data_IF_375645746637
#
_entry.id   IF_375645746637
#
_cell.length_a   1.000
_cell.length_b   1.000
_cell.length_c   1.000
_cell.angle_alpha   90.00
_cell.angle_beta   90.00
_cell.angle_gamma   90.00
#
_symmetry.space_group_name_H-M   'P 1'
#
loop_
_entity.id
_entity.type
_entity.pdbx_description
1 polymer ?
#
# COMPACT_ATOMS: atom_id res chain seq x y z
N UNK A 1 -38.21 47.06 -13.41
CA UNK A 1 -37.95 45.91 -12.48
C UNK A 1 -38.01 45.30 -13.62
N UNK A 2 -36.73 44.34 -13.81
CA UNK A 2 -36.49 42.98 -13.91
C UNK A 2 -35.88 42.37 -12.84
N UNK A 3 -35.90 40.94 -13.92
CA UNK A 3 -35.73 39.82 -12.50
C UNK A 3 -33.77 39.53 -13.12
N UNK A 4 -33.51 39.54 -11.79
CA UNK A 4 -32.15 39.22 -11.69
C UNK A 4 -31.99 37.81 -11.90
N UNK A 5 -31.18 36.87 -13.12
CA UNK A 5 -30.94 35.97 -13.41
C UNK A 5 -30.19 35.11 -11.92
N UNK A 6 -30.96 33.83 -11.53
CA UNK A 6 -29.94 33.58 -10.51
C UNK A 6 -29.25 32.42 -11.78
N UNK A 7 -27.67 32.80 -11.07
CA UNK A 7 -26.67 31.21 -11.76
C UNK A 7 -27.19 30.34 -11.08
N UNK A 8 -27.83 29.58 -11.62
CA UNK A 8 -27.43 28.03 -11.04
C UNK A 8 -25.81 27.45 -11.42
N UNK A 9 -25.35 27.73 -10.61
CA UNK A 9 -23.93 26.85 -10.50
C UNK A 9 -24.30 25.15 -10.57
N UNK A 10 -24.43 24.89 -11.85
CA UNK A 10 -24.17 23.14 -12.42
C UNK A 10 -22.73 23.12 -11.49
N UNK A 11 -22.58 22.22 -10.13
CA UNK A 11 -21.88 21.38 -9.90
C UNK A 11 -21.48 19.80 -11.11
N UNK A 12 -20.27 20.25 -11.69
CA UNK A 12 -20.15 19.29 -12.61
C UNK A 12 -20.50 17.77 -11.81
N UNK A 13 -20.79 17.15 -12.70
CA UNK A 13 -21.10 15.54 -12.11
C UNK A 13 -19.70 14.55 -12.69
N UNK A 14 -19.77 14.17 -10.65
CA UNK A 14 -18.17 13.40 -10.50
C UNK A 14 -18.03 12.62 -11.37
N UNK A 15 -16.71 12.43 -12.03
CA UNK A 15 -16.50 11.05 -12.42
C UNK A 15 -16.37 10.20 -11.67
N UNK A 16 -16.17 8.70 -11.71
CA UNK A 16 -16.15 7.94 -11.11
C UNK A 16 -14.86 7.59 -10.43
N UNK A 17 -13.91 8.45 -11.45
CA UNK A 17 -12.31 8.66 -11.25
C UNK A 17 -12.07 9.90 -9.94
N UNK A 18 -12.93 10.73 -10.02
CA UNK A 18 -13.11 11.97 -8.94
C UNK A 18 -13.79 11.25 -8.21
N UNK A 19 -14.51 10.56 -7.72
CA UNK A 19 -15.14 9.92 -6.55
C UNK A 19 -14.16 8.50 -6.11
N UNK A 20 -13.11 8.12 -6.51
CA UNK A 20 -12.49 7.23 -6.04
C UNK A 20 -11.12 8.31 -5.64
N UNK A 21 -11.09 9.30 -6.33
CA UNK A 21 -9.66 9.97 -5.70
C UNK A 21 -10.02 10.83 -4.31
N UNK A 22 -11.37 11.33 -4.24
CA UNK A 22 -12.02 11.41 -2.95
C UNK A 22 -12.06 10.66 -1.72
N UNK A 23 -12.69 9.10 -2.08
CA UNK A 23 -12.61 8.39 -0.78
C UNK A 23 -11.39 8.03 -0.78
N UNK A 24 -10.01 8.05 -1.84
CA UNK A 24 -8.59 7.83 -1.28
C UNK A 24 -8.11 8.60 -0.34
N UNK A 25 -8.57 10.22 -0.68
CA UNK A 25 -8.21 10.91 0.38
C UNK A 25 -8.99 11.49 1.65
N UNK A 26 -10.36 10.21 1.75
CA UNK A 26 -11.24 10.69 2.99
C UNK A 26 -10.76 8.94 3.88
N UNK A 27 -10.44 8.31 3.18
CA UNK A 27 -10.39 6.86 3.78
C UNK A 27 -8.70 5.87 3.72
N UNK A 28 -8.26 7.08 3.21
CA UNK A 28 -6.62 6.46 2.83
C UNK A 28 -6.94 5.08 1.99
N UNK A 29 -5.57 5.02 0.98
CA UNK A 29 -5.62 3.97 -0.35
C UNK A 29 -6.00 2.50 -0.11
N UNK A 30 -5.21 2.08 1.39
CA UNK A 30 -5.65 0.37 2.10
C UNK A 30 -7.48 0.81 2.19
N UNK A 31 -8.04 1.48 2.51
CA UNK A 31 -9.81 1.31 2.62
C UNK A 31 -10.46 1.12 1.43
N UNK A 32 -10.00 1.77 0.29
CA UNK A 32 -10.37 1.66 -1.42
C UNK A 32 -9.95 0.88 -1.76
N UNK A 33 -9.18 0.46 -1.16
CA UNK A 33 -8.16 -1.19 -2.44
C UNK A 33 -9.63 -2.00 -1.31
N UNK A 34 -9.42 -2.36 -0.55
CA UNK A 34 -10.47 -3.15 0.09
C UNK A 34 -11.94 -3.48 -0.59
N UNK A 35 -12.82 -1.64 -1.03
CA UNK A 35 -13.66 -1.87 -1.45
C UNK A 35 -13.72 -2.47 -3.10
N UNK A 36 -12.54 -2.32 -3.36
CA UNK A 36 -12.28 -2.55 -4.81
C UNK A 36 -12.28 -4.20 -5.07
N UNK A 37 -11.52 -4.83 -4.11
CA UNK A 37 -11.22 -6.36 -3.83
C UNK A 37 -11.96 -6.94 -3.33
N UNK A 38 -13.17 -7.29 -4.05
CA UNK A 38 -14.20 -8.57 -3.28
C UNK A 38 -13.38 -9.67 -3.11
N UNK A 39 -13.47 -10.26 -1.78
CA UNK A 39 -12.33 -11.43 -1.87
C UNK A 39 -13.18 -12.33 -2.55
N UNK A 40 -12.21 -13.03 -3.56
CA UNK A 40 -12.58 -13.90 -4.48
C UNK A 40 -12.68 -15.17 -3.51
N UNK A 41 -13.77 -15.55 -3.44
CA UNK A 41 -14.40 -16.81 -3.20
C UNK A 41 -13.72 -17.91 -4.27
N UNK A 42 -13.04 -19.00 -3.20
CA UNK A 42 -13.18 -19.91 -4.62
C UNK A 42 -13.62 -20.66 -5.11
N UNK A 43 -14.18 -20.55 -6.26
CA UNK A 43 -14.77 -20.99 -7.38
C UNK A 43 -14.25 -21.83 -8.47
N UNK A 44 -14.43 -23.14 -8.39
CA UNK A 44 -14.35 -25.02 -9.38
C UNK A 44 -14.40 -24.18 -10.28
N UNK A 45 -13.55 -23.50 -11.24
CA UNK A 45 -14.41 -23.34 -12.65
C UNK A 45 -13.98 -24.97 -13.30
N UNK A 46 -14.60 -25.58 -13.83
CA UNK A 46 -14.25 -26.75 -14.89
C UNK A 46 -14.31 -26.48 -16.33
N UNK A 47 -13.48 -26.24 -17.37
CA UNK A 47 -13.21 -26.22 -18.73
C UNK A 47 -12.97 -27.64 -19.03
N UNK A 48 -13.62 -28.06 -19.96
CA UNK A 48 -13.95 -29.36 -20.84
C UNK A 48 -12.34 -30.12 -21.35
N UNK A 49 -11.65 -30.65 -20.27
CA UNK A 49 -10.76 -31.62 -20.67
C UNK A 49 -9.56 -31.95 -19.78
N UNK A 50 -10.42 -32.92 -18.61
CA UNK A 50 -9.59 -33.08 -17.44
C UNK A 50 -10.04 -32.12 -16.46
N UNK A 51 -9.89 -32.39 -14.72
CA UNK A 51 -10.02 -31.72 -13.90
C UNK A 51 -9.19 -30.90 -13.19
N UNK A 52 -9.41 -29.99 -13.80
CA UNK A 52 -8.27 -28.55 -13.46
C UNK A 52 -8.15 -27.99 -12.35
N UNK A 53 -7.30 -28.19 -11.16
CA UNK A 53 -7.49 -27.97 -10.25
C UNK A 53 -6.26 -26.18 -10.16
N UNK A 54 -7.42 -25.18 -10.01
CA UNK A 54 -6.58 -23.56 -9.43
C UNK A 54 -6.35 -23.99 -8.22
N UNK A 55 -4.96 -23.83 -7.86
CA UNK A 55 -4.31 -23.06 -6.25
C UNK A 55 -3.88 -21.70 -6.49
N UNK A 56 -4.50 -21.17 -5.38
CA UNK A 56 -3.97 -20.03 -5.13
C UNK A 56 -3.24 -19.70 -3.89
N UNK A 57 -1.84 -19.30 -3.03
CA UNK A 57 -1.89 -18.81 -2.18
C UNK A 57 -2.18 -17.29 -1.93
N UNK A 58 -1.79 -17.02 -0.08
CA UNK A 58 -2.31 -15.97 0.05
C UNK A 58 -0.78 -15.19 0.37
N UNK A 59 -0.03 -13.93 0.02
CA UNK A 59 0.48 -13.20 0.94
C UNK A 59 0.49 -11.72 1.05
N UNK A 60 -0.09 -11.29 2.06
CA UNK A 60 0.08 -10.08 2.96
C UNK A 60 0.77 -9.58 3.85
N UNK A 61 0.54 -7.87 3.32
CA UNK A 61 2.13 -7.09 4.08
C UNK A 61 1.07 -6.34 5.20
N UNK A 62 1.68 -6.72 6.24
CA UNK A 62 1.53 -5.34 7.58
C UNK A 62 2.48 -4.04 7.59
N UNK A 63 2.07 -3.19 7.28
CA UNK A 63 3.28 -2.03 7.21
C UNK A 63 2.96 -1.06 8.63
N UNK A 64 4.31 -0.70 9.19
CA UNK A 64 4.75 -0.10 10.31
C UNK A 64 4.55 1.13 10.16
N UNK A 65 3.89 2.10 8.51
CA UNK A 65 4.03 3.32 8.86
C UNK A 65 4.92 4.27 8.84
N UNK A 66 5.74 3.73 9.21
CA UNK A 66 8.03 4.44 9.15
C UNK A 66 7.72 4.84 10.85
N UNK A 67 8.75 4.43 11.54
CA UNK A 67 9.29 5.41 12.79
C UNK A 67 10.07 6.44 12.37
N UNK A 68 9.58 7.73 12.64
CA UNK A 68 9.95 8.66 12.67
C UNK A 68 11.06 9.58 13.71
N UNK A 69 12.61 10.11 13.78
CA UNK A 69 12.96 10.94 14.71
C UNK A 69 13.69 11.88 14.04
N UNK A 70 13.35 12.96 14.93
CA UNK A 70 14.04 13.99 14.35
C UNK A 70 15.49 14.36 15.45
N UNK A 71 16.20 14.88 14.84
CA UNK A 71 17.57 15.36 15.32
C UNK A 71 17.95 16.51 15.27
N UNK A 72 17.85 17.61 16.19
CA UNK A 72 17.86 19.03 15.93
C UNK A 72 19.51 19.67 15.49
N UNK A 73 20.09 19.85 14.84
CA UNK A 73 21.28 20.60 14.91
C UNK A 73 21.06 21.90 15.67
N UNK A 74 20.41 23.16 15.19
CA UNK A 74 20.30 24.22 15.92
C UNK A 74 18.46 24.56 15.44
N UNK A 75 17.87 25.26 16.35
CA UNK A 75 16.56 25.96 16.90
C UNK A 75 16.92 27.21 17.05
N UNK A 76 16.83 28.19 16.39
CA UNK A 76 16.62 30.14 16.71
C UNK A 76 15.71 30.57 16.55
N UNK A 77 15.27 31.81 17.06
CA UNK A 77 14.49 32.60 16.44
C UNK A 77 15.09 33.34 15.22
N UNK A 78 13.94 33.32 14.28
CA UNK A 78 14.13 34.01 12.92
C UNK A 78 13.04 35.42 13.17
N UNK A 79 13.69 35.89 11.58
CA UNK A 79 12.74 36.93 11.30
C UNK A 79 12.49 36.25 9.78
N UNK A 80 11.07 37.07 9.22
CA UNK A 80 10.37 36.95 7.87
C UNK A 80 9.51 36.08 8.30
N UNK A 81 8.98 35.23 9.30
CA UNK A 81 7.53 34.94 9.28
C UNK A 81 6.62 35.96 9.18
N UNK A 82 5.62 36.04 9.07
CA UNK A 82 4.23 37.19 8.89
C UNK A 82 3.26 36.34 9.80
N UNK A 83 2.73 37.25 10.78
CA UNK A 83 1.12 36.73 11.39
C UNK A 83 1.57 35.19 12.35
N UNK A 84 2.96 35.29 12.96
CA UNK A 84 2.95 34.59 14.11
C UNK A 84 2.61 34.90 15.16
N UNK A 85 1.57 33.33 15.81
CA UNK A 85 0.80 34.08 16.78
C UNK A 85 2.24 34.31 18.14
N UNK A 86 1.98 34.86 19.20
CA UNK A 86 2.57 35.32 20.14
C UNK A 86 3.12 34.14 21.22
N UNK A 87 2.58 32.77 20.72
CA UNK A 87 2.85 31.87 21.77
C UNK A 87 3.70 31.00 20.82
N UNK A 88 3.89 31.14 19.30
CA UNK A 88 4.28 30.23 18.31
C UNK A 88 5.41 31.31 17.79
N UNK A 89 6.26 32.19 18.16
CA UNK A 89 7.45 32.78 17.31
C UNK A 89 8.05 31.81 16.21
N UNK A 90 8.39 33.25 15.43
CA UNK A 90 9.23 32.92 13.88
C UNK A 90 10.49 31.62 14.45
N UNK A 91 10.94 30.99 14.35
CA UNK A 91 12.09 30.13 14.55
C UNK A 91 12.50 29.61 12.85
N UNK A 92 13.88 29.67 13.05
CA UNK A 92 14.50 28.96 11.83
C UNK A 92 15.07 27.76 12.91
N UNK A 93 14.76 26.50 12.01
CA UNK A 93 15.32 24.94 12.75
C UNK A 93 16.06 24.30 11.69
N UNK A 94 17.02 23.41 11.81
CA UNK A 94 17.96 23.36 10.78
C UNK A 94 18.67 21.62 11.75
N UNK A 95 18.36 20.90 10.90
CA UNK A 95 18.03 19.24 11.59
C UNK A 95 18.22 18.19 10.88
N UNK A 96 18.18 16.81 10.92
CA UNK A 96 18.20 15.69 10.10
C UNK A 96 17.28 14.90 10.89
N UNK A 97 16.26 14.32 9.78
CA UNK A 97 14.83 14.08 9.82
C UNK A 97 15.02 12.58 8.99
N UNK A 98 14.95 11.50 9.83
CA UNK A 98 15.14 10.30 9.63
C UNK A 98 14.17 9.26 9.90
N UNK A 99 12.89 8.35 8.68
CA UNK A 99 12.34 7.29 9.16
C UNK A 99 12.68 5.96 8.57
N UNK A 100 12.26 5.11 9.62
CA UNK A 100 12.62 3.72 9.33
C UNK A 100 11.30 3.20 8.99
N UNK A 101 11.45 1.95 7.95
CA UNK A 101 10.16 1.69 7.46
C UNK A 101 10.52 0.13 7.47
N UNK A 102 9.35 -0.36 8.08
CA UNK A 102 8.84 -2.15 8.07
C UNK A 102 8.02 -2.86 7.56
N UNK A 103 7.83 -3.79 6.53
CA UNK A 103 6.75 -4.81 6.19
C UNK A 103 7.01 -5.68 7.26
N UNK A 104 5.99 -6.53 7.55
CA UNK A 104 5.14 -7.75 8.17
C UNK A 104 4.75 -8.47 7.17
N UNK A 105 5.14 -9.25 6.60
CA UNK A 105 4.78 -10.15 5.65
C UNK A 105 4.39 -11.80 6.33
N UNK A 106 3.32 -11.72 6.00
CA UNK A 106 2.63 -13.17 5.94
C UNK A 106 2.51 -14.02 4.53
N UNK A 107 2.83 -15.50 4.72
CA UNK A 107 2.31 -15.92 2.96
C UNK A 107 1.66 -17.16 3.94
N UNK A 108 0.55 -17.91 3.64
CA UNK A 108 -0.67 -18.71 3.44
C UNK A 108 -0.72 -19.25 2.32
N UNK A 109 -0.27 -21.12 2.27
CA UNK A 109 -0.50 -21.97 1.07
C UNK A 109 -1.58 -22.26 0.97
N UNK A 110 -1.78 -22.91 0.61
CA UNK A 110 -3.27 -23.79 0.39
C UNK A 110 -3.09 -25.11 0.62
N UNK A 111 -4.16 -25.58 1.32
CA UNK A 111 -4.15 -27.23 1.29
C UNK A 111 -4.01 -27.95 0.40
N UNK A 112 -3.68 -29.77 0.18
CA UNK A 112 -3.71 -30.44 -0.70
C UNK A 112 -5.35 -30.74 -0.90
N UNK A 113 -6.55 -30.80 -1.75
CA UNK A 113 -8.03 -30.97 -1.61
C UNK A 113 -7.67 -32.59 -1.69
N UNK A 114 -8.90 -32.45 -1.51
CA UNK A 114 -9.38 -34.05 -0.71
C UNK A 114 -9.77 -34.69 -2.18
N UNK A 115 -10.33 -35.67 -1.86
CA UNK A 115 -10.72 -36.70 -3.34
C UNK A 115 -9.79 -37.08 -4.51
N UNK A 116 -8.64 -36.98 -4.36
CA UNK A 116 -7.28 -36.73 -5.48
C UNK A 116 -7.13 -38.24 -4.45
N UNK A 117 -6.34 -39.07 -6.19
CA UNK A 117 -5.01 -40.13 -5.72
C UNK A 117 -4.31 -39.76 -5.61
N UNK A 118 -3.87 -40.84 -4.75
CA UNK A 118 -2.07 -40.67 -4.50
C UNK A 118 -1.05 -40.13 -5.44
N UNK A 119 -1.49 -40.30 -6.62
CA UNK A 119 -0.64 -40.01 -8.00
C UNK A 119 -0.91 -38.24 -8.04
N UNK A 120 -2.25 -38.39 -8.08
CA UNK A 120 -2.60 -36.75 -8.44
C UNK A 120 -1.87 -35.82 -7.06
N UNK A 121 -2.68 -36.09 -5.60
CA UNK A 121 -2.15 -35.73 -4.35
C UNK A 121 -0.39 -35.50 -4.48
N UNK A 122 0.60 -36.11 -5.13
CA UNK A 122 2.15 -36.02 -4.95
C UNK A 122 2.10 -34.92 -6.06
N UNK A 123 0.88 -34.87 -7.22
CA UNK A 123 1.87 -33.85 -8.00
C UNK A 123 1.11 -32.64 -7.54
N UNK A 124 0.07 -32.61 -6.74
CA UNK A 124 -0.42 -31.37 -6.21
C UNK A 124 0.36 -30.26 -5.03
N UNK A 125 1.18 -31.63 -4.25
CA UNK A 125 2.34 -31.24 -3.49
C UNK A 125 3.55 -31.02 -4.12
N UNK A 126 4.19 -31.33 -5.23
CA UNK A 126 4.79 -31.01 -6.40
C UNK A 126 5.03 -29.20 -6.47
N UNK A 127 3.64 -29.24 -7.36
CA UNK A 127 3.02 -27.67 -7.73
C UNK A 127 3.26 -26.62 -6.66
N UNK A 128 2.63 -27.15 -5.52
CA UNK A 128 2.95 -26.31 -4.52
C UNK A 128 3.79 -25.89 -3.76
N UNK A 129 4.81 -26.66 -3.88
CA UNK A 129 6.45 -26.75 -3.18
C UNK A 129 6.83 -25.57 -4.42
N UNK A 130 7.03 -26.36 -5.67
CA UNK A 130 8.10 -25.68 -6.94
C UNK A 130 7.58 -24.81 -7.56
N UNK A 131 6.47 -24.48 -7.71
CA UNK A 131 5.96 -23.44 -8.61
C UNK A 131 5.01 -22.57 -7.59
N UNK A 132 3.86 -22.93 -6.74
CA UNK A 132 2.93 -21.70 -6.28
C UNK A 132 4.18 -21.28 -4.57
N UNK A 133 4.53 -22.11 -4.12
CA UNK A 133 5.26 -21.37 -2.96
C UNK A 133 6.32 -20.52 -3.58
N UNK A 134 7.46 -20.69 -4.33
CA UNK A 134 8.29 -19.45 -5.29
C UNK A 134 7.03 -18.18 -6.01
N UNK A 135 6.23 -18.13 -5.82
CA UNK A 135 5.79 -17.26 -6.60
C UNK A 135 5.20 -16.13 -5.37
N UNK A 136 4.34 -17.00 -4.16
CA UNK A 136 4.40 -16.34 -2.86
C UNK A 136 5.28 -15.55 -2.58
N UNK A 137 6.80 -16.55 -2.64
CA UNK A 137 7.96 -15.91 -1.71
C UNK A 137 8.30 -14.56 -2.89
N UNK A 138 8.01 -14.34 -3.56
CA UNK A 138 8.14 -13.28 -4.95
C UNK A 138 7.09 -12.30 -4.38
N UNK A 139 6.02 -12.64 -4.23
CA UNK A 139 5.03 -11.30 -3.68
C UNK A 139 5.81 -10.59 -2.22
N UNK A 140 6.43 -11.63 -1.30
CA UNK A 140 7.14 -11.50 0.07
C UNK A 140 8.32 -10.63 -0.34
N UNK A 141 8.88 -10.75 -1.56
CA UNK A 141 10.11 -9.79 -1.77
C UNK A 141 9.46 -8.72 -1.94
N UNK A 142 8.60 -8.40 -2.70
CA UNK A 142 8.32 -7.54 -3.62
C UNK A 142 7.81 -6.47 -2.48
N UNK A 143 6.73 -7.21 -1.39
CA UNK A 143 6.41 -6.28 -0.45
C UNK A 143 7.68 -5.62 1.13
N UNK A 144 8.57 -6.37 0.79
CA UNK A 144 9.82 -6.00 1.51
C UNK A 144 10.78 -5.08 0.89
N UNK A 145 10.39 -4.42 -0.55
CA UNK A 145 10.71 -3.21 -0.95
C UNK A 145 10.69 -1.79 -0.25
N UNK A 146 9.32 -1.63 0.39
CA UNK A 146 8.88 -0.40 1.38
C UNK A 146 9.77 -0.94 2.46
N UNK A 147 10.83 -1.98 3.09
CA UNK A 147 11.63 -1.33 4.08
C UNK A 147 13.06 -0.85 3.67
N UNK A 148 13.58 -0.45 4.88
CA UNK A 148 14.22 0.71 4.91
C UNK A 148 14.64 2.26 5.53
N UNK A 149 15.49 2.96 5.29
CA UNK A 149 15.24 4.35 6.01
C UNK A 149 15.53 5.36 5.43
N UNK A 150 14.76 6.55 5.53
CA UNK A 150 15.12 7.76 4.62
C UNK A 150 15.73 8.89 5.78
N UNK A 151 16.28 9.62 5.05
CA UNK A 151 17.39 10.98 6.20
C UNK A 151 17.44 11.85 4.92
N UNK A 152 16.51 12.79 5.51
CA UNK A 152 16.49 14.25 4.95
C UNK A 152 17.11 15.01 5.62
N UNK A 153 18.09 16.23 5.05
CA UNK A 153 18.15 17.84 5.65
C UNK A 153 17.20 17.99 5.97
N UNK A 154 16.61 18.65 6.96
CA UNK A 154 15.64 20.18 7.19
C UNK A 154 16.62 21.26 7.45
N UNK A 155 15.63 22.38 6.39
CA UNK A 155 15.87 23.51 6.97
C UNK A 155 14.96 24.53 7.07
N UNK A 156 14.34 24.81 7.84
CA UNK A 156 12.99 25.30 8.25
C UNK A 156 12.44 26.20 9.01
N UNK A 157 12.15 27.46 8.08
CA UNK A 157 11.55 28.97 8.69
C UNK A 157 10.24 28.86 8.87
N UNK A 158 9.92 28.66 10.23
CA UNK A 158 8.24 28.77 10.63
C UNK A 158 7.94 29.48 11.80
N UNK A 159 6.20 29.94 11.60
CA UNK A 159 5.66 30.20 13.40
C UNK A 159 5.94 29.19 14.46
N UNK A 160 6.31 28.89 14.95
CA UNK A 160 6.66 28.37 16.20
C UNK A 160 7.20 26.88 15.84
N UNK A 161 7.06 25.86 16.93
CA UNK A 161 7.54 24.51 16.85
C UNK A 161 6.17 23.76 16.33
N UNK A 162 4.79 24.06 16.20
CA UNK A 162 3.71 23.49 15.85
C UNK A 162 3.93 23.07 14.35
N UNK A 163 4.51 24.35 13.64
CA UNK A 163 4.50 24.20 12.20
C UNK A 163 5.76 23.36 11.72
N UNK A 164 6.72 23.24 12.42
CA UNK A 164 7.99 22.55 12.18
C UNK A 164 7.55 20.78 12.36
N UNK A 165 6.60 20.58 13.29
CA UNK A 165 5.92 19.57 13.08
C UNK A 165 5.12 19.09 11.93
N UNK A 166 4.01 19.84 11.81
CA UNK A 166 3.56 19.55 10.19
C UNK A 166 4.61 19.45 9.00
N UNK A 167 5.41 20.33 9.03
CA UNK A 167 6.32 20.00 8.07
C UNK A 167 7.00 18.85 7.90
N UNK A 168 7.50 18.48 8.99
CA UNK A 168 8.10 16.72 9.33
C UNK A 168 6.97 15.83 9.11
N UNK A 169 5.91 16.06 9.73
CA UNK A 169 5.10 14.94 9.38
C UNK A 169 4.07 14.72 7.65
N UNK A 170 4.72 15.86 7.11
CA UNK A 170 4.34 16.46 5.39
C UNK A 170 5.26 15.40 4.88
N UNK A 171 6.43 15.60 5.33
CA UNK A 171 7.52 15.07 4.68
C UNK A 171 7.48 13.04 5.02
N UNK A 172 7.16 12.70 6.17
CA UNK A 172 6.85 11.46 6.74
C UNK A 172 5.69 10.89 5.65
N UNK A 173 4.18 11.34 5.50
CA UNK A 173 2.87 10.73 5.35
C UNK A 173 3.66 10.97 3.42
N UNK A 174 3.96 11.71 3.35
CA UNK A 174 4.32 11.54 1.74
C UNK A 174 5.01 10.34 1.14
N UNK A 175 6.71 9.86 2.05
CA UNK A 175 6.90 9.08 1.58
C UNK A 175 6.46 7.76 1.56
N UNK A 176 5.95 8.02 3.07
CA UNK A 176 5.27 6.39 3.40
C UNK A 176 4.07 5.98 2.54
N UNK A 177 3.34 7.01 2.03
CA UNK A 177 2.26 6.92 1.13
C UNK A 177 3.07 6.43 -0.77
N UNK A 178 4.27 6.55 -0.76
CA UNK A 178 5.02 6.79 -1.82
C UNK A 178 5.57 5.09 -1.94
N UNK A 179 6.18 4.51 -0.70
CA UNK A 179 6.56 3.40 -0.76
C UNK A 179 5.64 2.05 -0.28
N UNK A 180 4.47 2.85 0.11
CA UNK A 180 3.66 1.79 0.47
C UNK A 180 3.01 1.62 -0.96
N UNK A 181 2.45 2.27 -1.89
CA UNK A 181 2.17 2.06 -3.19
C UNK A 181 2.90 1.51 -3.91
N UNK A 182 4.41 1.72 -3.87
CA UNK A 182 5.34 1.42 -4.56
C UNK A 182 5.36 -0.46 -4.61
N UNK A 183 5.24 -0.59 -3.15
CA UNK A 183 5.91 -2.32 -2.59
C UNK A 183 4.44 -3.07 -3.24
N UNK A 184 3.41 -2.23 -3.11
CA UNK A 184 2.11 -2.97 -3.90
C UNK A 184 1.90 -3.14 -5.05
N UNK A 185 1.98 -2.13 -5.96
CA UNK A 185 2.01 -2.01 -7.35
C UNK A 185 3.22 -3.30 -7.96
N UNK A 186 4.15 -3.09 -6.99
CA UNK A 186 5.22 -4.54 -7.40
C UNK A 186 4.76 -6.09 -7.19
N UNK A 187 4.24 -6.15 -6.05
CA UNK A 187 3.42 -7.47 -6.25
C UNK A 187 2.14 -7.77 -6.66
N UNK A 188 1.54 -6.53 -7.03
CA UNK A 188 0.38 -6.83 -7.98
C UNK A 188 1.02 -7.31 -9.34
N UNK A 189 2.23 -6.47 -9.91
CA UNK A 189 2.40 -6.79 -11.06
C UNK A 189 2.63 -8.46 -11.72
N UNK A 190 2.70 -9.13 -10.60
CA UNK A 190 3.19 -10.40 -11.09
C UNK A 190 1.78 -11.35 -10.80
N UNK A 191 1.14 -10.68 -10.89
CA UNK A 191 -0.60 -11.36 -11.08
C UNK A 191 -1.03 -10.66 -12.56
N UNK A 192 -2.40 -11.86 -12.52
CA UNK A 192 -2.90 -13.02 -12.00
C UNK A 192 -2.09 -14.32 -12.67
N UNK A 193 -1.66 -14.98 -11.36
CA UNK A 193 -1.08 -16.41 -11.60
C UNK A 193 -2.09 -16.95 -12.00
N UNK A 194 -1.31 -17.24 -13.04
CA UNK A 194 -2.54 -18.53 -14.13
C UNK A 194 -1.56 -20.12 -14.12
N UNK A 195 -1.52 -20.95 -13.73
CA UNK A 195 -0.51 -21.93 -13.71
C UNK A 195 -1.07 -23.34 -13.51
N UNK A 196 -1.51 -24.06 -14.93
CA UNK A 196 -2.34 -25.36 -14.93
C UNK A 196 -1.13 -26.56 -14.17
N UNK A 197 -2.56 -27.10 -13.33
CA UNK A 197 -1.36 -28.49 -12.80
C UNK A 197 -1.82 -29.55 -13.82
N UNK A 198 -0.77 -30.31 -13.99
CA UNK A 198 -0.82 -31.62 -14.58
C UNK A 198 -1.53 -32.88 -13.93
N UNK A 199 -2.29 -33.23 -13.81
CA UNK A 199 -3.35 -34.20 -12.97
C UNK A 199 -3.59 -35.55 -13.47
N UNK A 200 -2.79 -35.68 -15.22
CA UNK A 200 -3.30 -36.70 -15.97
C UNK A 200 -1.98 -38.13 -15.38
N UNK A 201 -1.85 -39.11 -14.42
CA UNK A 201 -1.41 -39.76 -13.86
C UNK A 201 -2.00 -41.14 -13.64
N UNK A 202 -1.48 -42.09 -13.37
CA UNK A 202 -1.80 -43.32 -12.98
C UNK A 202 -0.99 -43.62 -11.47
N UNK A 203 -1.73 -44.49 -10.58
CA UNK A 203 -0.83 -44.57 -9.19
C UNK A 203 0.08 -45.39 -9.28
#
# INVERSE_FOLDING_TARGET
>A
MAPSRALLMLTPARTPAGLVTDLQRAAGNAAVCQLLTEPHRPSPSVHGGGPSVSLHGDTTADYDGGVSKWVPKSIKRATGCTECPDDDPCVHAVGTFSVAYHAKVTITMPDVPDGLSECQQRRVRAFLRDVLTPHEREHARRFRTYDGTTTHRVDFTGCGMSALQEHLQSIHDTEEAARHSAADSLSAAIDPFNRPIDLDCQD
#
